data_IF_330868625958
#
_entry.id   IF_330868625958
#
_cell.length_a   1.000
_cell.length_b   1.000
_cell.length_c   1.000
_cell.angle_alpha   90.00
_cell.angle_beta   90.00
_cell.angle_gamma   90.00
#
_symmetry.space_group_name_H-M   'P 1'
#
loop_
_entity.id
_entity.type
_entity.pdbx_description
1 polymer ?
#
# COMPACT_ATOMS: atom_id res chain seq x y z
N UNK A 1 55.93 -52.64 -2.67
CA UNK A 1 54.95 -53.64 -2.37
C UNK A 1 53.76 -52.72 -1.65
N UNK A 2 52.96 -52.27 -2.10
CA UNK A 2 51.63 -51.49 -1.45
C UNK A 2 51.51 -50.08 -1.81
N UNK A 3 50.89 -49.45 -2.62
CA UNK A 3 50.09 -48.36 -2.26
C UNK A 3 49.54 -48.00 -1.29
N UNK A 4 49.55 -46.24 -1.05
CA UNK A 4 48.28 -46.04 -0.39
C UNK A 4 48.62 -44.39 -0.37
N UNK A 5 47.98 -43.59 -1.63
CA UNK A 5 47.33 -42.42 -1.39
C UNK A 5 46.11 -42.77 -1.04
N UNK A 6 45.70 -41.35 -0.26
CA UNK A 6 44.39 -41.06 -0.13
C UNK A 6 44.12 -39.61 0.12
N UNK A 7 43.49 -39.11 -1.38
CA UNK A 7 43.36 -37.96 -1.15
C UNK A 7 41.76 -38.02 -0.44
N UNK A 8 41.62 -36.71 0.10
CA UNK A 8 39.65 -36.82 0.62
C UNK A 8 40.09 -35.87 2.00
N UNK A 9 39.32 -34.64 1.92
CA UNK A 9 38.68 -33.77 1.04
C UNK A 9 38.54 -32.44 1.84
N UNK A 10 38.70 -30.98 1.27
CA UNK A 10 38.38 -30.36 1.89
C UNK A 10 36.82 -30.17 2.10
N UNK A 11 36.77 -29.91 3.40
CA UNK A 11 35.57 -29.38 3.72
C UNK A 11 35.78 -28.32 5.02
N UNK A 12 35.33 -27.13 3.55
CA UNK A 12 35.09 -25.77 4.21
C UNK A 12 33.68 -25.96 4.46
N UNK A 13 33.45 -26.14 5.96
CA UNK A 13 32.28 -26.12 6.38
C UNK A 13 31.92 -24.64 6.95
N UNK A 14 31.55 -24.33 5.05
CA UNK A 14 30.22 -23.11 4.82
C UNK A 14 29.55 -23.60 6.27
N UNK A 15 29.45 -23.08 7.01
CA UNK A 15 28.15 -23.02 8.24
C UNK A 15 27.36 -22.06 7.34
N UNK A 16 26.45 -22.76 6.86
CA UNK A 16 25.07 -22.52 6.22
C UNK A 16 24.65 -21.40 7.00
N UNK A 17 24.73 -20.06 6.71
CA UNK A 17 23.97 -19.37 7.02
C UNK A 17 22.38 -19.24 6.82
N UNK A 18 21.54 -20.40 7.29
CA UNK A 18 20.56 -20.73 6.75
C UNK A 18 19.79 -19.08 7.17
N UNK A 19 19.70 -18.37 6.05
CA UNK A 19 18.69 -16.97 5.87
C UNK A 19 17.27 -18.15 6.04
N UNK A 20 16.97 -18.24 7.47
CA UNK A 20 15.75 -17.72 7.67
C UNK A 20 15.11 -16.17 7.52
N UNK A 21 14.57 -17.08 6.22
CA UNK A 21 13.47 -15.42 5.57
C UNK A 21 12.67 -15.26 6.78
N UNK A 22 13.41 -13.98 7.19
CA UNK A 22 12.12 -13.92 8.74
C UNK A 22 11.06 -13.25 7.76
N UNK A 23 10.03 -13.78 7.90
CA UNK A 23 8.35 -13.98 7.29
C UNK A 23 7.88 -12.74 8.27
N UNK A 24 8.32 -11.40 7.78
CA UNK A 24 8.12 -10.12 8.66
C UNK A 24 6.64 -10.20 8.43
N UNK A 25 5.93 -10.60 9.49
CA UNK A 25 4.08 -10.61 9.29
C UNK A 25 3.39 -9.04 9.36
N UNK A 26 3.35 -8.51 7.70
CA UNK A 26 2.77 -7.24 7.81
C UNK A 26 1.21 -7.28 8.42
N UNK A 27 1.11 -6.77 9.18
CA UNK A 27 0.03 -6.35 9.64
C UNK A 27 -1.48 -5.78 9.09
N UNK A 28 -2.28 -5.92 7.83
CA UNK A 28 -3.05 -4.67 7.37
C UNK A 28 -4.29 -4.77 8.55
N UNK A 29 -4.37 -3.21 8.76
CA UNK A 29 -5.85 -2.58 8.99
C UNK A 29 -6.94 -1.93 8.24
N UNK A 30 -8.36 -2.49 8.00
CA UNK A 30 -8.78 -2.05 7.63
C UNK A 30 -9.45 -0.73 8.18
N UNK A 31 -9.21 0.88 7.79
CA UNK A 31 -9.88 1.92 8.26
C UNK A 31 -11.05 2.49 7.65
N UNK A 32 -12.16 1.98 8.07
CA UNK A 32 -13.52 2.64 7.99
C UNK A 32 -13.56 4.48 8.01
N UNK A 33 -13.24 5.35 6.99
CA UNK A 33 -13.42 6.63 7.48
C UNK A 33 -14.05 7.00 6.20
N UNK A 34 -14.98 8.24 6.39
CA UNK A 34 -15.74 9.27 5.76
C UNK A 34 -15.50 10.79 5.07
N UNK A 35 -15.48 11.29 4.37
CA UNK A 35 -14.78 12.18 3.73
C UNK A 35 -15.65 12.74 3.03
N UNK A 36 -15.96 14.28 3.08
CA UNK A 36 -16.70 15.35 2.60
C UNK A 36 -16.19 15.81 1.34
N UNK A 37 -16.89 15.67 0.23
CA UNK A 37 -16.30 17.01 -0.81
C UNK A 37 -17.09 17.90 -1.31
N UNK A 38 -17.22 18.92 -1.23
CA UNK A 38 -17.59 20.54 -1.59
C UNK A 38 -17.57 20.00 -3.35
N UNK A 39 -18.42 19.86 -4.02
CA UNK A 39 -18.81 19.46 -4.89
C UNK A 39 -18.27 20.80 -6.19
N UNK A 40 -17.73 21.02 -7.20
CA UNK A 40 -17.64 22.20 -8.45
C UNK A 40 -16.89 23.05 -7.91
N UNK A 41 -15.67 22.80 -6.57
CA UNK A 41 -14.80 23.66 -6.24
C UNK A 41 -13.97 24.27 -7.16
N UNK A 42 -14.04 25.19 -7.86
CA UNK A 42 -13.11 25.76 -9.36
C UNK A 42 -11.64 25.58 -8.38
N UNK A 43 -11.06 25.50 -9.48
CA UNK A 43 -9.69 24.68 -9.00
C UNK A 43 -9.23 26.46 -7.64
N UNK A 44 -7.47 25.98 -7.18
CA UNK A 44 -6.61 25.27 -7.64
C UNK A 44 -6.75 23.59 -7.39
N UNK A 45 -6.31 22.96 -8.58
CA UNK A 45 -6.14 21.19 -8.32
C UNK A 45 -4.46 21.23 -8.35
N UNK A 46 -4.27 20.05 -7.74
CA UNK A 46 -4.50 18.92 -6.70
C UNK A 46 -4.96 20.35 -5.15
N UNK A 47 -5.79 19.45 -4.56
CA UNK A 47 -5.85 19.73 -2.82
C UNK A 47 -5.97 18.87 -1.69
N UNK A 48 -5.43 18.95 -0.94
CA UNK A 48 -5.81 17.91 0.25
C UNK A 48 -7.31 18.35 1.13
N UNK A 49 -8.02 17.08 0.87
CA UNK A 49 -9.05 16.96 1.14
C UNK A 49 -9.14 16.68 2.70
N UNK A 50 -8.10 16.02 3.44
CA UNK A 50 -7.94 15.41 4.27
C UNK A 50 -7.06 14.45 4.66
N UNK A 51 -6.53 14.10 6.27
CA UNK A 51 -5.42 13.30 6.30
C UNK A 51 -6.39 12.06 6.46
N UNK A 52 -5.75 10.67 6.88
CA UNK A 52 -6.03 9.77 7.62
C UNK A 52 -4.94 9.73 8.30
N UNK A 53 -5.59 10.05 10.02
CA UNK A 53 -4.75 9.59 11.09
C UNK A 53 -5.01 8.53 11.64
N UNK A 54 -3.64 7.53 11.93
CA UNK A 54 -3.84 6.14 13.10
C UNK A 54 -2.50 6.55 13.82
N UNK A 55 -3.44 6.06 15.05
CA UNK A 55 -2.49 6.12 16.01
C UNK A 55 -1.57 4.70 16.01
N UNK A 56 -0.69 5.15 15.88
CA UNK A 56 0.19 3.79 15.76
C UNK A 56 2.10 4.04 15.90
N UNK A 57 2.41 3.41 17.14
CA UNK A 57 3.90 3.09 17.45
C UNK A 57 4.74 3.03 16.08
N UNK A 58 4.42 2.73 15.17
CA UNK A 58 5.04 2.42 14.07
C UNK A 58 4.91 2.91 12.33
N UNK A 59 5.66 2.77 11.53
CA UNK A 59 5.38 3.92 10.58
C UNK A 59 4.73 2.49 9.41
N UNK A 60 3.49 3.06 8.86
CA UNK A 60 2.44 2.41 8.05
C UNK A 60 2.90 2.95 6.75
N UNK A 61 2.51 2.40 5.73
CA UNK A 61 2.49 2.76 4.38
C UNK A 61 0.71 2.81 3.85
N UNK A 62 0.35 3.63 3.83
CA UNK A 62 -1.27 3.70 3.48
C UNK A 62 -1.70 4.07 1.86
N UNK A 63 -2.96 3.24 1.45
CA UNK A 63 -2.91 2.37 0.02
C UNK A 63 -4.42 3.12 0.16
N UNK A 64 -4.68 3.38 -1.23
CA UNK A 64 -6.27 3.67 -1.53
C UNK A 64 -6.95 3.28 -2.77
N UNK A 65 -7.93 2.53 -2.89
CA UNK A 65 -8.64 1.92 -4.06
C UNK A 65 -9.91 1.92 -4.07
N UNK A 66 -10.06 1.74 -5.11
CA UNK A 66 -11.75 1.97 -5.19
C UNK A 66 -12.50 2.89 -6.57
N UNK A 67 -13.60 3.54 -5.87
CA UNK A 67 -14.01 4.74 -7.30
C UNK A 67 -12.98 5.96 -7.08
N UNK A 68 -13.03 6.93 -8.24
CA UNK A 68 -12.03 7.95 -8.24
C UNK A 68 -10.56 7.59 -7.85
N UNK A 69 -10.05 6.58 -7.39
CA UNK A 69 -8.52 6.21 -7.91
C UNK A 69 -8.80 4.81 -8.71
N UNK A 70 -8.81 3.55 -8.79
CA UNK A 70 -8.22 2.62 -10.03
C UNK A 70 -9.45 2.07 -10.75
N UNK A 71 -10.77 2.83 -9.85
CA UNK A 71 -12.27 2.19 -10.87
C UNK A 71 -13.06 3.76 -11.04
N UNK A 72 -13.88 3.70 -11.85
CA UNK A 72 -14.14 4.59 -12.79
C UNK A 72 -15.29 5.71 -11.87
N UNK A 73 -15.12 6.81 -11.92
CA UNK A 73 -13.91 7.76 -12.89
C UNK A 73 -12.89 7.66 -11.95
N UNK A 74 -11.94 7.44 -13.06
CA UNK A 74 -10.38 6.90 -12.46
C UNK A 74 -9.42 8.31 -12.26
N UNK A 75 -8.37 7.96 -11.12
CA UNK A 75 -7.27 8.94 -11.44
C UNK A 75 -7.69 10.36 -10.57
N UNK A 76 -9.37 10.66 -10.02
CA UNK A 76 -9.82 11.62 -9.44
C UNK A 76 -9.31 11.73 -8.04
N UNK A 77 -8.52 10.83 -7.07
CA UNK A 77 -8.29 10.64 -5.83
C UNK A 77 -7.28 10.22 -5.85
N UNK A 78 -6.19 10.26 -4.91
CA UNK A 78 -5.34 9.60 -3.96
C UNK A 78 -4.95 9.78 -3.01
N UNK A 79 -3.66 9.05 -1.87
CA UNK A 79 -3.55 8.85 -1.14
C UNK A 79 -1.99 9.31 -0.61
N UNK A 80 -1.62 10.32 0.11
CA UNK A 80 -0.17 10.12 0.00
C UNK A 80 0.35 8.49 1.16
N UNK A 81 1.07 8.10 0.30
CA UNK A 81 1.68 6.91 1.10
C UNK A 81 2.01 6.94 2.88
N UNK A 82 2.93 7.95 2.85
CA UNK A 82 3.92 8.45 4.06
C UNK A 82 3.04 9.46 4.93
N UNK A 83 1.92 10.45 4.49
CA UNK A 83 1.57 11.10 5.32
C UNK A 83 0.15 10.60 5.69
N UNK A 84 -0.73 10.33 4.67
CA UNK A 84 -2.15 9.59 4.86
C UNK A 84 -2.74 10.29 4.24
N UNK A 85 -2.61 11.88 4.29
CA UNK A 85 -3.20 13.11 2.81
C UNK A 85 -3.65 12.08 1.35
N UNK A 86 -5.25 12.28 1.63
CA UNK A 86 -6.13 12.32 0.63
C UNK A 86 -6.51 13.87 -0.42
N UNK A 87 -5.56 13.27 -1.53
CA UNK A 87 -5.01 14.56 -2.54
C UNK A 87 -6.80 14.14 -3.50
N UNK A 88 -6.93 15.59 -4.07
CA UNK A 88 -8.49 15.70 -4.83
C UNK A 88 -7.57 15.91 -6.26
N UNK A 89 -7.92 15.35 -7.40
CA UNK A 89 -6.87 16.12 -8.61
C UNK A 89 -7.76 16.70 -9.47
N UNK A 90 -8.77 16.46 -9.50
CA UNK A 90 -9.90 17.25 -10.70
C UNK A 90 -11.03 17.68 -10.32
N UNK A 91 -12.33 17.98 -10.66
CA UNK A 91 -13.23 17.97 -10.40
C UNK A 91 -13.91 16.66 -10.69
N UNK A 92 -15.49 16.65 -9.39
CA UNK A 92 -15.88 15.24 -9.43
C UNK A 92 -17.14 15.62 -9.90
N UNK A 93 -17.89 14.80 -11.02
CA UNK A 93 -19.80 15.37 -11.37
C UNK A 93 -20.30 14.48 -10.04
N UNK A 94 -21.06 15.32 -9.41
CA UNK A 94 -22.13 14.56 -8.79
C UNK A 94 -22.87 14.29 -9.24
N UNK A 95 -23.76 14.62 -10.75
CA UNK A 95 -24.91 13.74 -11.26
C UNK A 95 -24.84 12.40 -12.05
N UNK A 96 -23.31 11.78 -12.22
CA UNK A 96 -22.96 10.90 -12.18
C UNK A 96 -22.36 9.86 -11.25
N UNK A 97 -22.09 10.36 -10.14
CA UNK A 97 -21.60 9.70 -8.80
C UNK A 97 -21.61 10.31 -7.61
N UNK A 98 -23.04 10.14 -7.03
CA UNK A 98 -23.36 10.19 -5.66
C UNK A 98 -22.19 9.99 -4.56
N UNK A 99 -22.34 8.78 -4.78
CA UNK A 99 -21.42 8.29 -3.50
C UNK A 99 -20.21 7.32 -4.13
N UNK A 100 -19.01 7.70 -3.61
CA UNK A 100 -17.80 6.38 -4.44
C UNK A 100 -17.52 5.91 -3.41
N UNK A 101 -17.64 4.39 -3.76
CA UNK A 101 -17.25 3.69 -2.57
C UNK A 101 -15.34 3.36 -2.73
N UNK A 102 -14.91 3.83 -1.49
CA UNK A 102 -13.60 3.46 -1.55
C UNK A 102 -12.95 1.59 -0.71
N UNK A 103 -12.78 1.53 -1.43
CA UNK A 103 -12.61 -0.59 -0.64
C UNK A 103 -11.99 -1.16 -1.40
N UNK A 104 -10.74 -2.12 -0.96
CA UNK A 104 -10.31 -3.38 -1.57
C UNK A 104 -11.86 -4.22 -2.14
N UNK A 105 -11.63 -4.50 -3.72
CA UNK A 105 -12.41 -5.31 -4.20
C UNK A 105 -12.92 -7.00 -3.72
N UNK A 106 -13.96 -6.71 -2.97
CA UNK A 106 -14.85 -8.18 -2.59
C UNK A 106 -15.42 -9.18 -3.44
N UNK A 107 -14.60 -9.61 -4.16
CA UNK A 107 -15.29 -10.55 -5.06
C UNK A 107 -16.57 -11.15 -4.47
N UNK A 108 -17.82 -11.02 -4.66
CA UNK A 108 -18.88 -11.88 -5.05
C UNK A 108 -19.39 -12.65 -6.00
#
# INVERSE_FOLDING_TARGET
MGTRGLLMTLCLGIVSVSSEELLHRQKRIWIVDSFKIEEARPGPYPYVLGTVQIEKAFRVGFHLHGQGVDLEPRGKLSINTDTGDIVVHGELDYELYQKLKVGENGTH
#
